data_IF_081059262194
#
_entry.id   IF_081059262194
#
_cell.length_a   1.000
_cell.length_b   1.000
_cell.length_c   1.000
_cell.angle_alpha   90.00
_cell.angle_beta   90.00
_cell.angle_gamma   90.00
#
_symmetry.space_group_name_H-M   'P 1'
#
loop_
_entity.id
_entity.type
_entity.pdbx_description
1 polymer ?
#
# COMPACT_ATOMS: atom_id res chain seq x y z
N UNK A 1 4.25 1.43 16.57
CA UNK A 1 4.30 0.15 15.56
C UNK A 1 4.21 -1.15 16.67
N UNK A 2 5.05 -1.00 17.66
CA UNK A 2 4.98 -2.15 18.80
C UNK A 2 3.87 -2.08 19.65
N UNK A 3 3.38 -0.96 19.92
CA UNK A 3 1.99 -0.53 20.61
C UNK A 3 0.51 -1.26 20.28
N UNK A 4 0.35 -1.15 18.45
CA UNK A 4 0.03 -1.34 17.78
C UNK A 4 -0.19 -3.10 17.96
N UNK A 5 0.73 -3.94 17.45
CA UNK A 5 1.13 -5.02 17.56
C UNK A 5 0.89 -5.78 18.86
N UNK A 6 0.84 -5.16 20.01
CA UNK A 6 0.64 -5.50 21.14
C UNK A 6 -0.81 -5.14 21.29
N UNK A 7 -1.76 -4.14 21.32
CA UNK A 7 -2.94 -3.94 21.06
C UNK A 7 -3.42 -5.79 20.41
N UNK A 8 -3.32 -5.60 19.36
CA UNK A 8 -4.10 -6.62 18.28
C UNK A 8 -3.45 -8.04 19.02
N UNK A 9 -2.14 -8.37 19.34
CA UNK A 9 -2.06 -10.04 19.78
C UNK A 9 -2.87 -9.91 21.05
N UNK A 10 -3.02 -9.21 22.19
CA UNK A 10 -3.77 -9.11 23.15
C UNK A 10 -5.37 -8.87 22.73
N UNK A 11 -5.97 -8.94 21.85
CA UNK A 11 -7.22 -9.12 21.46
C UNK A 11 -7.52 -9.92 20.68
N UNK A 12 -7.03 -10.82 19.80
CA UNK A 12 -7.02 -12.03 19.54
C UNK A 12 -5.81 -13.30 19.31
N UNK A 13 -6.18 -14.13 19.85
CA UNK A 13 -5.02 -15.63 19.90
C UNK A 13 -4.82 -15.74 18.28
N UNK A 14 -5.62 -16.14 17.70
CA UNK A 14 -5.28 -16.48 16.13
C UNK A 14 -4.71 -15.53 15.57
N UNK A 15 -5.30 -14.37 15.71
CA UNK A 15 -4.39 -13.01 15.28
C UNK A 15 -2.98 -12.47 15.52
N UNK A 16 -3.18 -13.20 16.89
CA UNK A 16 -1.27 -13.29 17.51
C UNK A 16 -0.61 -14.17 16.48
N UNK A 17 -0.90 -15.24 16.99
CA UNK A 17 -0.50 -16.66 15.67
C UNK A 17 -0.19 -16.11 14.50
N UNK A 18 -0.82 -15.68 13.39
CA UNK A 18 -0.65 -15.16 11.97
C UNK A 18 0.81 -13.91 12.19
N UNK A 19 0.51 -13.01 13.29
CA UNK A 19 1.43 -12.14 13.34
C UNK A 19 3.01 -12.35 13.84
N UNK A 20 2.77 -13.79 14.56
CA UNK A 20 4.17 -14.25 14.66
C UNK A 20 4.49 -15.16 13.55
N UNK A 21 4.02 -15.87 13.04
CA UNK A 21 4.53 -16.15 11.31
C UNK A 21 4.89 -15.25 10.45
N UNK A 22 4.42 -13.79 10.38
CA UNK A 22 4.89 -12.95 9.69
C UNK A 22 5.01 -11.67 10.36
N UNK A 23 5.87 -11.56 11.33
CA UNK A 23 6.32 -10.37 12.26
C UNK A 23 6.72 -9.09 11.34
N UNK A 24 6.75 -9.10 9.68
CA UNK A 24 6.70 -8.05 9.08
C UNK A 24 5.81 -7.26 8.02
N UNK A 25 5.06 -6.95 8.27
CA UNK A 25 3.77 -5.95 7.89
C UNK A 25 4.38 -4.84 7.01
N UNK A 26 5.38 -5.16 6.15
CA UNK A 26 5.63 -3.12 5.91
C UNK A 26 4.91 -3.17 5.11
N UNK A 27 3.98 -2.30 5.62
CA UNK A 27 2.61 -1.86 4.77
C UNK A 27 3.25 -0.67 3.98
N UNK A 28 4.47 0.10 4.56
CA UNK A 28 4.42 1.49 4.34
C UNK A 28 5.52 2.24 3.27
N UNK A 29 6.53 1.18 2.92
CA UNK A 29 8.10 1.55 2.73
C UNK A 29 7.88 1.72 0.82
N UNK A 30 6.86 1.27 0.15
CA UNK A 30 6.38 1.35 -0.67
C UNK A 30 5.86 2.65 -1.34
N UNK A 31 4.74 3.14 -0.48
CA UNK A 31 3.93 4.21 -0.66
C UNK A 31 4.96 5.45 -0.39
N UNK A 32 5.64 5.53 0.76
CA UNK A 32 6.67 6.61 1.06
C UNK A 32 7.92 7.10 0.41
N UNK A 33 8.29 5.52 -0.54
CA UNK A 33 9.12 5.73 -1.16
C UNK A 33 8.54 6.52 -2.95
N UNK A 34 7.56 6.81 -2.67
CA UNK A 34 6.48 7.47 -3.75
C UNK A 34 6.89 8.53 -3.90
N UNK A 35 7.20 9.57 -4.64
CA UNK A 35 7.25 11.19 -4.71
C UNK A 35 5.94 11.62 -4.82
N UNK A 36 5.08 10.52 -5.88
CA UNK A 36 3.47 10.59 -5.81
C UNK A 36 2.70 11.03 -4.94
N UNK A 37 3.20 10.34 -3.80
CA UNK A 37 2.00 9.90 -2.48
C UNK A 37 1.66 11.20 -1.64
N UNK A 38 2.90 12.38 -1.77
CA UNK A 38 2.73 13.38 -1.39
C UNK A 38 1.54 14.04 -2.39
N UNK A 39 1.32 14.01 -3.60
CA UNK A 39 0.28 14.59 -4.05
C UNK A 39 -1.13 13.95 -4.03
N UNK A 40 -2.00 14.30 -3.38
CA UNK A 40 -3.60 13.80 -3.24
C UNK A 40 -4.38 13.39 -4.89
N UNK A 41 -4.04 14.24 -5.94
CA UNK A 41 -4.61 13.90 -6.96
C UNK A 41 -3.92 12.74 -7.73
N UNK A 42 -2.30 12.47 -7.83
CA UNK A 42 -2.30 11.60 -8.23
C UNK A 42 -2.19 10.40 -7.16
N UNK A 43 -2.25 10.27 -5.82
CA UNK A 43 -2.67 9.12 -4.62
C UNK A 43 -4.41 8.75 -5.13
N UNK A 44 -5.40 9.70 -5.32
CA UNK A 44 -6.30 9.75 -5.81
C UNK A 44 -6.64 8.45 -7.33
N UNK A 45 -6.06 8.94 -8.24
CA UNK A 45 -5.96 8.46 -9.34
C UNK A 45 -5.24 6.66 -9.24
N UNK A 46 -4.46 6.75 -8.88
CA UNK A 46 -3.80 5.36 -8.60
C UNK A 46 -4.67 4.33 -7.72
N UNK A 47 -5.49 4.79 -6.04
CA UNK A 47 -6.46 4.21 -5.96
C UNK A 47 -7.73 3.70 -6.69
N UNK A 48 -8.10 4.47 -7.41
CA UNK A 48 -8.91 4.33 -8.72
C UNK A 48 -8.19 3.49 -9.99
N UNK A 49 -7.48 3.25 -10.22
CA UNK A 49 -6.90 2.23 -11.12
C UNK A 49 -6.22 1.09 -10.33
N UNK A 50 -6.09 0.87 -9.05
CA UNK A 50 -5.86 0.11 -8.47
C UNK A 50 -7.11 -0.72 -7.87
N UNK A 51 -8.16 -0.63 -8.49
CA UNK A 51 -9.74 -0.77 -8.07
C UNK A 51 -10.09 -2.31 -8.59
N UNK A 52 -10.11 -3.28 -7.66
CA UNK A 52 -10.88 -4.69 -8.45
C UNK A 52 -9.39 -5.38 -9.76
N UNK A 53 -8.22 -4.63 -9.17
CA UNK A 53 -7.27 -4.94 -10.28
C UNK A 53 -6.25 -6.03 -9.25
N UNK A 54 -5.38 -6.64 -9.58
CA UNK A 54 -3.97 -7.33 -9.08
C UNK A 54 -2.94 -6.38 -9.46
N UNK A 55 -2.34 -6.06 -8.44
CA UNK A 55 -1.40 -5.21 -7.84
C UNK A 55 -0.60 -4.93 -9.16
N UNK A 56 -0.08 -6.14 -9.75
CA UNK A 56 0.87 -6.05 -10.96
C UNK A 56 -0.13 -5.28 -12.49
N UNK A 57 -1.11 -5.48 -12.94
CA UNK A 57 -1.94 -4.87 -13.96
C UNK A 57 -2.55 -3.96 -13.48
N UNK A 58 -3.04 -3.50 -12.34
CA UNK A 58 -2.75 -2.03 -11.77
C UNK A 58 -1.47 -0.76 -11.94
N UNK A 59 -0.31 -1.82 -11.76
CA UNK A 59 0.99 -1.09 -11.89
C UNK A 59 1.13 -1.15 -13.13
N UNK A 60 1.09 -1.67 -14.40
CA UNK A 60 0.82 -1.63 -15.85
C UNK A 60 -0.23 -0.71 -16.10
N UNK A 61 -1.21 -0.46 -15.92
CA UNK A 61 -1.93 0.52 -16.40
C UNK A 61 -1.41 2.09 -15.68
N UNK A 62 -1.57 1.90 -14.39
CA UNK A 62 -1.05 3.15 -13.79
C UNK A 62 0.35 4.13 -14.66
N UNK A 63 1.15 3.28 -14.73
CA UNK A 63 2.14 3.68 -15.83
C UNK A 63 2.58 3.95 -17.19
N UNK A 64 1.25 3.00 -17.88
CA UNK A 64 0.75 4.07 -19.51
C UNK A 64 -0.03 5.28 -18.68
N UNK A 65 -0.92 5.30 -18.20
CA UNK A 65 -1.48 6.84 -17.67
C UNK A 65 -0.39 7.65 -17.65
N UNK A 66 0.47 7.80 -16.84
CA UNK A 66 1.67 8.51 -16.31
C UNK A 66 2.84 8.64 -17.31
N UNK A 67 3.15 7.77 -18.66
CA UNK A 67 3.38 8.01 -19.51
C UNK A 67 2.83 9.19 -20.89
N UNK A 68 1.41 9.46 -20.51
CA UNK A 68 0.44 10.24 -21.15
C UNK A 68 0.99 11.93 -20.71
N UNK A 69 1.38 11.81 -19.78
CA UNK A 69 1.12 13.20 -19.13
C UNK A 69 2.59 13.22 -18.49
N UNK A 70 4.10 13.50 -19.53
CA UNK A 70 5.12 13.38 -19.15
C UNK A 70 5.22 15.14 -18.65
N UNK A 71 6.03 15.06 -17.00
CA UNK A 71 5.95 16.80 -16.61
C UNK A 71 6.59 17.34 -17.78
N UNK A 72 5.86 18.86 -17.94
CA UNK A 72 6.58 19.95 -19.01
C UNK A 72 8.07 20.65 -18.37
#
# INVERSE_FOLDING_TARGET
MEQALATLRAADERLAAVIEQAPFCDMGTRDQRDPTAQNLFQSLLRTIVYQQLSGKAADTIHGRVAALFPAA
#
